data_IF_607389241684
#
_entry.id   IF_607389241684
#
_cell.length_a   1.000
_cell.length_b   1.000
_cell.length_c   1.000
_cell.angle_alpha   90.00
_cell.angle_beta   90.00
_cell.angle_gamma   90.00
#
_symmetry.space_group_name_H-M   'P 1'
#
loop_
_entity.id
_entity.type
_entity.pdbx_description
1 polymer ?
#
# COMPACT_ATOMS: atom_id res chain seq x y z
N UNK A 1 -16.66 -21.15 -36.08
CA UNK A 1 -17.07 -20.21 -35.42
C UNK A 1 -16.12 -19.40 -34.78
N UNK A 2 -14.62 -19.38 -35.01
CA UNK A 2 -13.59 -18.59 -34.75
C UNK A 2 -13.36 -17.38 -35.33
N UNK A 3 -14.05 -17.07 -36.21
CA UNK A 3 -13.51 -16.05 -37.18
C UNK A 3 -14.51 -14.91 -36.77
N UNK A 4 -15.55 -14.76 -35.56
CA UNK A 4 -16.22 -13.83 -35.49
C UNK A 4 -15.24 -12.57 -34.28
N UNK A 5 -14.21 -12.61 -33.77
CA UNK A 5 -13.32 -12.11 -33.24
C UNK A 5 -12.37 -10.81 -33.20
N UNK A 6 -11.82 -11.43 -34.42
CA UNK A 6 -10.57 -11.14 -35.12
C UNK A 6 -10.85 -10.02 -35.56
N UNK A 7 -11.81 -8.78 -35.75
CA UNK A 7 -12.02 -7.63 -36.43
C UNK A 7 -12.75 -6.38 -36.03
N UNK A 8 -12.82 -6.51 -34.09
CA UNK A 8 -12.97 -5.39 -33.62
C UNK A 8 -12.19 -4.97 -32.89
N UNK A 9 -10.95 -3.85 -34.28
CA UNK A 9 -10.25 -3.10 -34.01
C UNK A 9 -10.17 -2.11 -32.98
N UNK A 10 -10.66 -2.23 -31.71
CA UNK A 10 -10.38 -1.25 -30.41
C UNK A 10 -9.28 -0.27 -30.55
N UNK A 11 -9.05 0.91 -31.19
CA UNK A 11 -8.05 1.38 -31.50
C UNK A 11 -8.02 2.24 -29.85
N UNK A 12 -6.60 1.88 -29.50
CA UNK A 12 -6.51 2.99 -28.12
C UNK A 12 -6.59 4.02 -28.22
N UNK A 13 -7.89 4.94 -26.79
CA UNK A 13 -7.12 6.19 -26.65
C UNK A 13 -5.71 6.91 -26.32
N UNK A 14 -5.71 7.84 -27.47
CA UNK A 14 -4.49 8.56 -26.92
C UNK A 14 -4.09 8.53 -25.93
N UNK A 15 -2.75 9.28 -25.20
CA UNK A 15 -2.72 9.89 -24.03
C UNK A 15 -2.85 11.34 -23.42
N UNK A 16 -3.45 11.96 -24.49
CA UNK A 16 -3.57 12.94 -24.76
C UNK A 16 -5.37 13.06 -24.62
N UNK A 17 -6.21 12.18 -25.21
CA UNK A 17 -7.15 11.91 -25.27
C UNK A 17 -8.05 11.60 -23.79
N UNK A 18 -6.57 10.76 -22.96
CA UNK A 18 -7.39 9.86 -21.68
C UNK A 18 -7.05 11.48 -20.67
N UNK A 19 -6.12 12.02 -20.94
CA UNK A 19 -6.25 13.20 -20.23
C UNK A 19 -7.29 14.17 -20.10
N UNK A 20 -7.72 14.73 -21.34
CA UNK A 20 -8.81 15.67 -21.96
C UNK A 20 -9.92 14.67 -20.79
N UNK A 21 -10.14 13.59 -21.31
CA UNK A 21 -11.56 12.67 -20.55
C UNK A 21 -11.26 12.74 -19.22
N UNK A 22 -10.25 12.73 -18.51
CA UNK A 22 -9.70 12.48 -16.86
C UNK A 22 -10.40 13.80 -16.58
N UNK A 23 -9.86 14.96 -17.11
CA UNK A 23 -9.89 16.03 -17.15
C UNK A 23 -11.53 16.54 -16.52
N UNK A 24 -12.18 16.40 -17.84
CA UNK A 24 -13.45 16.58 -17.94
C UNK A 24 -14.38 16.22 -17.08
N UNK A 25 -14.03 14.73 -16.50
CA UNK A 25 -14.68 13.65 -15.17
C UNK A 25 -14.44 14.69 -14.36
N UNK A 26 -13.05 15.14 -13.86
CA UNK A 26 -12.86 16.07 -12.77
C UNK A 26 -13.94 17.15 -12.60
N UNK A 27 -13.49 17.64 -13.72
CA UNK A 27 -14.68 18.67 -13.55
C UNK A 27 -15.92 19.18 -13.38
N UNK A 28 -16.36 17.71 -14.23
CA UNK A 28 -17.63 16.97 -13.74
C UNK A 28 -18.45 17.46 -12.45
N UNK A 29 -17.24 16.44 -11.86
CA UNK A 29 -17.95 16.08 -10.64
C UNK A 29 -17.15 16.98 -9.68
N UNK A 30 -16.37 17.85 -9.35
CA UNK A 30 -16.06 19.25 -9.14
C UNK A 30 -17.70 20.34 -9.36
N UNK A 31 -18.03 20.35 -10.04
CA UNK A 31 -19.17 20.99 -10.58
C UNK A 31 -20.92 20.50 -9.94
N UNK A 32 -20.38 19.11 -9.70
CA UNK A 32 -21.30 18.39 -8.15
C UNK A 32 -21.02 18.28 -7.17
N UNK A 33 -19.92 18.69 -6.91
CA UNK A 33 -19.95 18.77 -5.45
C UNK A 33 -19.46 17.28 -4.62
N UNK A 34 -18.87 16.59 -5.31
CA UNK A 34 -18.12 15.39 -5.30
C UNK A 34 -16.28 15.24 -5.13
N UNK A 35 -16.25 15.04 -4.25
CA UNK A 35 -14.75 14.94 -4.12
C UNK A 35 -13.76 13.50 -4.26
N UNK A 36 -13.30 13.48 -5.51
CA UNK A 36 -12.24 12.45 -5.84
C UNK A 36 -10.94 12.62 -5.16
N UNK A 37 -10.71 11.71 -5.39
CA UNK A 37 -9.16 11.35 -5.04
C UNK A 37 -8.53 11.05 -6.18
N UNK A 38 -7.93 11.37 -7.14
CA UNK A 38 -7.03 11.17 -7.90
C UNK A 38 -5.97 10.64 -7.87
N UNK A 39 -5.21 9.57 -8.88
CA UNK A 39 -3.64 9.39 -8.78
C UNK A 39 -3.21 10.41 -9.55
N UNK A 40 -1.82 10.93 -9.06
CA UNK A 40 -1.28 12.05 -9.87
C UNK A 40 0.40 11.34 -9.92
N UNK A 41 1.13 10.78 -10.98
CA UNK A 41 2.28 10.62 -10.93
C UNK A 41 2.66 11.80 -11.52
N UNK A 42 3.87 12.47 -10.63
CA UNK A 42 4.50 13.73 -11.63
C UNK A 42 6.39 12.72 -11.43
N UNK A 43 6.94 11.72 -11.44
CA UNK A 43 8.06 11.05 -11.58
C UNK A 43 7.80 10.02 -12.77
N UNK A 44 9.08 9.68 -13.05
CA UNK A 44 9.37 8.10 -14.07
C UNK A 44 8.84 6.97 -13.05
N UNK A 45 8.92 6.84 -12.10
CA UNK A 45 8.55 5.71 -11.41
C UNK A 45 6.88 6.16 -11.29
N UNK A 46 6.17 5.00 -10.99
CA UNK A 46 5.18 5.09 -10.20
C UNK A 46 4.96 5.24 -8.93
N UNK A 47 5.43 4.22 -8.56
CA UNK A 47 5.96 4.06 -6.80
C UNK A 47 7.69 4.42 -6.55
N UNK A 48 7.73 5.17 -5.19
CA UNK A 48 9.13 5.68 -5.11
C UNK A 48 9.32 4.88 -3.97
N UNK A 49 8.63 4.76 -2.92
CA UNK A 49 8.86 3.80 -1.24
C UNK A 49 9.18 2.49 -1.66
N UNK A 50 9.96 1.83 -1.23
CA UNK A 50 10.18 0.21 -1.46
C UNK A 50 9.00 -0.54 -1.31
N UNK A 51 8.11 0.04 0.12
CA UNK A 51 6.66 -0.92 -0.04
C UNK A 51 5.74 -0.44 -0.91
N UNK A 52 5.79 0.46 -1.98
CA UNK A 52 4.89 0.79 -2.85
C UNK A 52 5.67 0.47 -4.34
N UNK A 53 6.96 0.26 -4.13
CA UNK A 53 7.53 -0.88 -5.36
C UNK A 53 7.10 -2.18 -5.38
N UNK A 54 7.45 -2.49 -4.02
CA UNK A 54 6.97 -4.10 -3.63
C UNK A 54 5.49 -4.85 -3.62
N UNK A 55 4.75 -3.72 -3.51
CA UNK A 55 2.96 -3.85 -3.46
C UNK A 55 3.03 -3.89 -5.66
N UNK A 56 3.99 -3.22 -6.22
CA UNK A 56 3.52 -3.11 -7.63
C UNK A 56 4.15 -4.15 -7.94
N UNK A 57 5.63 -4.77 -7.77
CA UNK A 57 5.92 -6.15 -8.34
C UNK A 57 5.49 -6.97 -7.69
N UNK A 58 4.50 -7.65 -6.14
CA UNK A 58 3.90 -8.02 -5.80
C UNK A 58 2.77 -8.29 -6.72
N UNK A 59 1.83 -7.14 -7.52
CA UNK A 59 0.66 -7.72 -7.86
C UNK A 59 1.67 -8.32 -9.76
N UNK A 60 2.48 -7.83 -9.95
CA UNK A 60 2.87 -8.59 -11.18
C UNK A 60 3.29 -9.59 -11.21
N UNK A 61 3.34 -10.37 -10.13
CA UNK A 61 3.08 -11.74 -9.94
C UNK A 61 2.14 -12.66 -10.28
N UNK A 62 0.84 -11.95 -10.10
CA UNK A 62 -0.28 -12.09 -10.65
C UNK A 62 -0.63 -12.16 -11.84
N UNK A 63 -0.13 -11.83 -12.86
CA UNK A 63 -0.56 -11.13 -14.55
C UNK A 63 0.03 -12.36 -14.71
N UNK A 64 -0.57 -12.81 -15.39
CA UNK A 64 -0.33 -13.67 -16.94
C UNK A 64 0.09 -12.90 -18.33
N UNK A 65 -0.35 -11.94 -18.10
CA UNK A 65 -0.42 -11.30 -19.53
C UNK A 65 0.38 -9.32 -19.34
N UNK A 66 1.34 -9.91 -19.37
CA UNK A 66 2.53 -8.75 -19.37
C UNK A 66 2.14 -7.45 -20.73
N UNK A 67 1.53 -7.33 -21.69
CA UNK A 67 0.65 -6.66 -22.80
C UNK A 67 -0.43 -6.00 -21.71
N UNK A 68 -0.84 -6.40 -20.79
CA UNK A 68 -2.39 -6.17 -20.00
C UNK A 68 -1.13 -4.94 -18.98
N UNK A 69 -0.53 -5.35 -17.93
CA UNK A 69 0.54 -4.59 -17.53
C UNK A 69 0.74 -3.53 -17.77
N UNK A 70 1.58 -3.38 -19.50
CA UNK A 70 2.15 -1.72 -19.89
C UNK A 70 0.66 -0.70 -19.98
N UNK A 71 -0.65 -1.27 -20.54
CA UNK A 71 -1.49 -0.60 -20.46
C UNK A 71 -1.87 -0.13 -19.74
N UNK A 72 -1.96 -0.69 -18.33
CA UNK A 72 -2.19 -0.53 -17.11
C UNK A 72 -1.67 0.89 -16.50
N UNK A 73 -0.30 0.67 -16.39
CA UNK A 73 0.96 1.52 -16.03
C UNK A 73 0.48 3.11 -17.03
N UNK A 74 0.32 3.02 -18.42
CA UNK A 74 -0.14 3.97 -19.01
C UNK A 74 -1.25 5.00 -19.19
N UNK A 75 -2.15 3.72 -18.40
CA UNK A 75 -3.46 4.73 -17.64
C UNK A 75 -3.61 5.69 -16.65
N UNK A 76 -2.07 4.81 -14.91
CA UNK A 76 -2.15 5.16 -14.27
C UNK A 76 -1.27 6.95 -14.61
N UNK A 77 -0.07 6.62 -15.52
CA UNK A 77 0.00 7.84 -15.48
C UNK A 77 0.14 9.16 -16.27
N UNK A 78 -0.90 9.07 -16.63
CA UNK A 78 -2.13 9.92 -17.60
C UNK A 78 -3.19 10.44 -16.77
N UNK A 79 -2.87 9.97 -15.72
CA UNK A 79 -3.80 10.62 -14.64
C UNK A 79 -4.98 9.92 -15.07
N UNK A 80 -5.22 8.80 -15.84
CA UNK A 80 -6.97 8.01 -15.72
C UNK A 80 -7.54 8.01 -14.92
N UNK A 81 -7.03 7.49 -13.72
CA UNK A 81 -7.75 6.78 -12.27
C UNK A 81 -8.08 7.90 -11.75
N UNK A 82 -8.94 8.75 -12.16
CA UNK A 82 -9.88 9.65 -11.96
C UNK A 82 -9.94 10.04 -10.17
N UNK A 83 -10.16 8.65 -9.52
CA UNK A 83 -10.93 8.49 -7.75
C UNK A 83 -10.15 6.94 -7.68
N UNK A 84 -9.69 7.28 -6.65
CA UNK A 84 -9.39 6.00 -6.03
C UNK A 84 -9.69 6.21 -4.13
N UNK A 85 -10.10 4.81 -3.36
CA UNK A 85 -9.95 4.67 -2.48
C UNK A 85 -9.72 3.67 -1.73
N UNK A 86 -9.08 3.28 -0.92
CA UNK A 86 -8.44 2.57 0.04
C UNK A 86 -9.48 1.93 1.11
N UNK A 87 -10.47 1.04 1.14
CA UNK A 87 -10.82 0.77 2.59
C UNK A 87 -10.80 -0.22 3.36
N UNK A 88 -10.99 -0.51 4.32
CA UNK A 88 -11.29 -2.39 4.75
C UNK A 88 -11.54 -3.10 3.91
N UNK A 89 -10.27 -4.32 3.68
CA UNK A 89 -10.66 -5.19 2.69
C UNK A 89 -11.32 -4.79 1.05
N UNK A 90 -11.36 -3.41 0.58
CA UNK A 90 -11.72 -3.27 -0.61
C UNK A 90 -11.03 -1.81 -0.73
N UNK A 91 -11.03 -1.89 -2.24
CA UNK A 91 -10.76 -0.80 -2.99
C UNK A 91 -11.61 -0.33 -4.19
N UNK A 92 -11.80 0.72 -4.24
CA UNK A 92 -12.71 0.97 -5.39
C UNK A 92 -12.10 1.95 -6.10
N UNK A 93 -12.00 2.51 -7.22
CA UNK A 93 -11.69 3.21 -8.35
C UNK A 93 -12.65 3.41 -9.88
N UNK A 94 -12.19 4.88 -9.64
CA UNK A 94 -13.15 5.18 -11.44
C UNK A 94 -11.84 5.68 -11.83
N UNK A 95 -11.65 4.69 -13.06
CA UNK A 95 -10.27 4.62 -14.17
C UNK A 95 -11.43 5.19 -15.41
N UNK A 96 -11.31 6.16 -15.98
CA UNK A 96 -11.02 7.00 -17.42
C UNK A 96 -10.98 6.37 -18.42
N UNK A 97 -11.51 5.87 -19.30
CA UNK A 97 -11.35 5.66 -20.49
C UNK A 97 -11.33 6.18 -21.86
N UNK A 98 -12.13 5.25 -22.86
CA UNK A 98 -12.93 5.53 -24.17
C UNK A 98 -14.50 6.15 -23.98
N UNK A 99 -15.47 6.06 -22.79
CA UNK A 99 -16.51 5.86 -22.29
C UNK A 99 -16.63 7.13 -21.94
N UNK A 100 -18.05 8.35 -21.94
CA UNK A 100 -17.80 9.36 -21.23
C UNK A 100 -18.01 9.30 -19.47
N UNK A 101 -18.63 8.71 -19.34
CA UNK A 101 -18.69 7.95 -17.82
C UNK A 101 -16.89 6.21 -17.56
N UNK A 102 -16.47 7.08 -16.33
CA UNK A 102 -15.59 5.77 -16.04
C UNK A 102 -16.04 5.20 -15.74
N UNK A 103 -14.92 3.75 -15.82
CA UNK A 103 -15.62 2.67 -15.47
C UNK A 103 -15.24 2.01 -13.71
N UNK A 104 -16.32 1.63 -13.31
CA UNK A 104 -16.20 0.93 -12.06
C UNK A 104 -15.27 0.13 -11.95
N UNK A 105 -14.54 0.00 -11.06
CA UNK A 105 -13.02 -1.10 -10.42
C UNK A 105 -13.59 -0.78 -9.10
N UNK A 106 -13.24 -2.64 -8.50
CA UNK A 106 -13.92 -2.56 -7.67
C UNK A 106 -12.58 -4.19 -7.14
N UNK A 107 -11.68 -3.94 -5.90
CA UNK A 107 -10.69 -4.60 -5.79
C UNK A 107 -11.13 -5.09 -4.46
N UNK A 108 -11.73 -6.53 -3.96
CA UNK A 108 -11.50 -6.93 -2.64
C UNK A 108 -10.44 -7.58 -2.09
N UNK A 109 -9.75 -7.39 -1.12
CA UNK A 109 -9.09 -8.10 -0.16
C UNK A 109 -9.07 -8.74 0.80
N UNK A 110 -9.03 -9.80 1.22
CA UNK A 110 -9.33 -11.04 2.15
C UNK A 110 -8.36 -10.10 3.01
N UNK A 111 -9.59 -9.89 4.74
CA UNK A 111 -8.96 -9.66 5.98
C UNK A 111 -8.25 -9.98 5.86
N UNK A 112 -7.21 -10.03 6.94
CA UNK A 112 -6.45 -10.86 8.16
C UNK A 112 -7.17 -11.16 8.85
N UNK A 113 -6.77 -13.05 9.41
CA UNK A 113 -7.61 -13.28 10.59
C UNK A 113 -6.95 -12.22 11.95
N UNK A 114 -7.17 -12.76 13.06
CA UNK A 114 -6.85 -12.48 14.23
C UNK A 114 -5.48 -12.66 14.75
N UNK A 115 -5.41 -13.99 15.02
CA UNK A 115 -4.10 -14.47 14.92
C UNK A 115 -3.07 -13.73 14.03
N UNK A 116 -3.18 -13.44 13.30
CA UNK A 116 -2.06 -13.17 12.44
C UNK A 116 -2.26 -11.54 11.78
N UNK A 117 -3.12 -11.04 12.71
CA UNK A 117 -2.76 -9.40 12.73
C UNK A 117 -2.08 -9.28 14.14
N UNK A 118 -2.29 -10.20 15.19
CA UNK A 118 -1.36 -10.18 16.44
C UNK A 118 -0.10 -10.57 16.08
N UNK A 119 0.28 -11.74 15.55
CA UNK A 119 1.36 -11.76 15.20
C UNK A 119 2.37 -10.36 14.55
N UNK A 120 2.02 -10.10 13.54
CA UNK A 120 2.63 -8.64 12.61
C UNK A 120 2.41 -7.67 13.65
N UNK A 121 1.47 -7.33 14.15
CA UNK A 121 1.87 -6.08 15.00
C UNK A 121 2.69 -6.61 16.20
N UNK A 122 2.88 -7.55 17.09
CA UNK A 122 3.98 -8.25 17.59
C UNK A 122 5.41 -8.22 17.24
N UNK A 123 5.70 -8.61 15.82
CA UNK A 123 6.72 -8.37 14.71
C UNK A 123 7.24 -6.90 14.65
N UNK A 124 5.80 -6.13 14.43
CA UNK A 124 6.01 -4.51 14.19
C UNK A 124 6.92 -3.86 15.43
N UNK A 125 6.26 -4.30 16.67
CA UNK A 125 7.01 -3.78 17.87
C UNK A 125 8.03 -4.34 18.47
N UNK A 126 8.48 -5.57 18.12
CA UNK A 126 9.67 -6.03 18.74
C UNK A 126 11.10 -5.26 17.16
N UNK A 127 10.78 -5.25 16.03
CA UNK A 127 11.71 -5.01 15.06
C UNK A 127 11.83 -3.76 14.50
N UNK A 128 10.84 -2.53 15.46
CA UNK A 128 10.71 -1.22 14.78
C UNK A 128 11.75 -0.46 15.95
N UNK A 129 13.38 -0.28 16.04
CA UNK A 129 13.68 0.73 16.63
C UNK A 129 13.28 2.17 16.96
N UNK A 130 12.70 2.66 15.76
CA UNK A 130 11.86 4.04 15.87
C UNK A 130 10.54 4.02 15.59
N UNK A 131 9.38 3.21 16.33
CA UNK A 131 8.45 3.79 16.45
C UNK A 131 7.19 4.84 15.23
N UNK A 132 8.34 6.27 16.10
CA UNK A 132 7.86 6.92 15.07
C UNK A 132 7.88 7.30 13.56
N UNK A 133 8.77 6.74 13.15
CA UNK A 133 8.99 6.27 11.68
C UNK A 133 7.97 5.14 11.07
N UNK A 134 7.39 4.29 11.78
CA UNK A 134 6.53 3.49 11.54
C UNK A 134 4.88 4.11 11.56
N UNK A 135 4.49 5.25 12.58
CA UNK A 135 3.50 5.72 12.55
C UNK A 135 3.68 7.65 11.68
N UNK A 136 4.68 7.92 11.19
CA UNK A 136 5.04 8.76 10.04
C UNK A 136 5.23 8.15 8.67
N UNK A 137 5.11 7.09 8.48
CA UNK A 137 4.82 6.24 7.48
C UNK A 137 6.04 5.95 7.04
N UNK A 138 7.00 6.05 6.99
CA UNK A 138 8.35 5.83 6.68
C UNK A 138 8.65 4.26 7.32
N UNK A 139 8.09 3.43 6.77
CA UNK A 139 8.23 1.98 6.75
C UNK A 139 9.83 1.58 6.73
N UNK A 140 10.62 1.23 7.88
CA UNK A 140 11.76 0.74 8.14
C UNK A 140 12.05 -0.71 6.97
N UNK A 141 13.43 -0.94 6.86
CA UNK A 141 13.57 -1.66 5.58
C UNK A 141 13.30 -3.04 6.33
N UNK A 142 13.89 -3.10 7.80
CA UNK A 142 13.15 -4.58 8.62
C UNK A 142 11.69 -5.40 8.46
N UNK A 143 10.96 -4.45 7.61
CA UNK A 143 9.72 -4.69 7.98
C UNK A 143 9.47 -5.38 6.48
N UNK A 144 10.23 -5.63 5.84
CA UNK A 144 9.97 -5.93 4.51
C UNK A 144 9.69 -7.74 4.69
N UNK A 145 10.31 -8.53 5.48
CA UNK A 145 9.66 -9.83 5.94
C UNK A 145 8.87 -9.58 6.28
N UNK A 146 7.95 -8.57 7.03
CA UNK A 146 6.49 -8.91 7.49
C UNK A 146 5.22 -8.88 6.44
N UNK A 147 5.88 -8.13 5.56
CA UNK A 147 4.77 -7.78 4.45
C UNK A 147 4.96 -8.96 2.90
N UNK A 148 6.19 -9.74 3.46
CA UNK A 148 6.30 -10.65 2.27
C UNK A 148 6.11 -12.08 2.74
N UNK A 149 6.26 -12.08 3.59
CA UNK A 149 6.12 -13.50 4.26
C UNK A 149 4.57 -14.10 3.96
N UNK A 150 4.56 -15.32 4.30
CA UNK A 150 2.95 -15.83 4.02
C UNK A 150 1.83 -15.45 5.09
N UNK A 151 1.09 -15.16 4.85
CA UNK A 151 -0.38 -14.79 5.75
C UNK A 151 0.41 -13.09 5.99
N UNK A 152 1.44 -12.85 5.19
CA UNK A 152 1.79 -11.24 5.96
C UNK A 152 0.83 -10.41 5.11
N UNK A 153 1.69 -8.96 5.16
CA UNK A 153 0.70 -7.82 4.98
C UNK A 153 0.39 -7.91 3.49
N UNK A 154 1.15 -8.42 2.41
CA UNK A 154 0.63 -8.36 0.89
C UNK A 154 -0.22 -9.76 0.46
N UNK A 155 -1.32 -9.04 -0.46
CA UNK A 155 -2.48 -10.09 -0.52
C UNK A 155 -1.54 -11.37 -1.35
N UNK A 156 -2.14 -12.61 -0.57
CA UNK A 156 -1.91 -13.81 -2.08
C UNK A 156 -3.02 -13.50 -3.18
N UNK A 157 -2.18 -14.39 -4.25
CA UNK A 157 -3.38 -14.57 -5.01
C UNK A 157 -4.98 -14.87 -5.23
N UNK A 158 -4.90 -15.81 -4.20
CA UNK A 158 -6.53 -16.53 -3.73
C UNK A 158 -7.17 -15.46 -2.52
N UNK A 159 -6.44 -14.54 -1.84
CA UNK A 159 -6.57 -13.29 -0.95
C UNK A 159 -7.09 -12.14 -1.86
N UNK A 160 -6.81 -12.10 -3.23
CA UNK A 160 -7.18 -10.95 -4.19
C UNK A 160 -8.38 -11.25 -5.17
N UNK A 161 -9.77 -10.46 -5.18
CA UNK A 161 -10.53 -10.38 -6.21
C UNK A 161 -10.60 -9.48 -7.33
N UNK A 162 -10.91 -9.49 -8.15
CA UNK A 162 -10.99 -8.42 -9.07
C UNK A 162 -12.72 -7.83 -9.52
N UNK A 163 -13.01 -6.99 -9.90
CA UNK A 163 -14.42 -6.70 -10.33
C UNK A 163 -14.12 -5.10 -11.30
N UNK A 164 -14.12 -5.01 -12.40
CA UNK A 164 -14.25 -3.74 -13.63
C UNK A 164 -15.70 -4.13 -14.49
N UNK A 165 -16.67 -2.41 -14.64
CA UNK A 165 -17.39 -2.25 -15.20
C UNK A 165 -16.99 -2.32 -17.28
N UNK A 166 -15.94 -3.05 -16.90
CA UNK A 166 -15.86 -2.82 -18.70
C UNK A 166 -16.02 -3.89 -19.38
N UNK A 167 -15.73 -3.57 -20.88
CA UNK A 167 -16.23 -4.87 -21.41
C UNK A 167 -15.69 -5.84 -21.83
N UNK A 168 -14.12 -6.12 -21.17
CA UNK A 168 -13.11 -6.77 -21.18
C UNK A 168 -13.32 -7.95 -20.26
N UNK A 169 -13.49 -9.43 -20.51
CA UNK A 169 -13.34 -10.27 -20.40
C UNK A 169 -12.74 -10.75 -19.54
N UNK A 170 -11.18 -10.52 -19.78
CA UNK A 170 -9.82 -10.48 -18.89
C UNK A 170 -10.42 -10.28 -17.38
N UNK A 171 -9.82 -11.61 -16.54
CA UNK A 171 -10.08 -11.03 -15.15
C UNK A 171 -9.09 -9.93 -14.55
N UNK A 172 -8.16 -9.79 -15.16
CA UNK A 172 -7.20 -8.66 -14.96
C UNK A 172 -7.44 -7.49 -16.39
N UNK A 173 -8.23 -6.74 -16.76
CA UNK A 173 -8.18 -6.01 -17.34
C UNK A 173 -7.18 -4.68 -17.58
N UNK A 174 -7.10 -3.45 -17.98
CA UNK A 174 -5.78 -2.43 -18.38
C UNK A 174 -6.10 -1.31 -17.04
N UNK A 175 -7.86 -1.49 -16.41
CA UNK A 175 -8.30 -0.57 -15.63
C UNK A 175 -8.05 -1.41 -14.09
N UNK A 176 -8.28 -2.55 -13.90
CA UNK A 176 -7.66 -3.04 -12.49
C UNK A 176 -5.94 -3.07 -12.59
N UNK A 177 -5.48 -3.51 -13.41
CA UNK A 177 -3.66 -3.22 -13.61
C UNK A 177 -3.74 -1.42 -13.31
N UNK A 178 -4.43 -0.90 -13.95
CA UNK A 178 -3.82 0.71 -13.47
C UNK A 178 -4.41 1.14 -12.23
N UNK A 179 -5.23 0.60 -11.67
CA UNK A 179 -5.70 1.15 -9.98
C UNK A 179 -4.89 0.47 -9.33
N UNK A 180 -4.28 -0.97 -9.64
CA UNK A 180 -3.56 -1.92 -9.10
C UNK A 180 -1.91 -0.94 -8.48
N UNK A 181 -1.71 -0.14 -9.80
CA UNK A 181 -0.76 0.52 -9.86
C UNK A 181 -1.28 1.93 -9.09
N UNK A 182 -1.99 2.58 -9.44
CA UNK A 182 -2.62 3.52 -8.70
C UNK A 182 -2.45 3.11 -6.86
N UNK A 183 -2.87 2.44 -6.07
CA UNK A 183 -2.77 2.12 -4.85
C UNK A 183 -0.90 1.92 -4.49
N UNK A 184 -0.28 1.49 -5.52
CA UNK A 184 1.70 1.56 -5.26
C UNK A 184 1.95 2.57 -4.75
N UNK A 185 1.09 4.13 -5.82
CA UNK A 185 1.06 5.48 -5.47
C UNK A 185 0.63 5.84 -4.67
N UNK A 186 -0.76 5.62 -4.15
CA UNK A 186 -1.59 6.21 -2.74
C UNK A 186 -0.76 5.53 -2.05
N UNK A 187 0.40 4.60 -1.51
CA UNK A 187 0.53 3.89 -0.49
C UNK A 187 1.67 4.73 -0.16
N UNK A 188 2.41 5.53 -1.37
CA UNK A 188 3.99 6.10 -0.70
C UNK A 188 3.42 7.10 -0.28
N UNK A 189 1.97 8.10 -0.29
CA UNK A 189 1.70 9.13 -0.03
C UNK A 189 1.22 8.57 1.41
N UNK A 190 0.24 7.65 1.47
CA UNK A 190 -0.90 7.13 2.79
C UNK A 190 -0.36 5.72 3.23
N UNK A 191 0.57 5.42 3.47
CA UNK A 191 1.60 4.32 3.94
C UNK A 191 0.34 3.50 4.85
N UNK A 192 -0.07 4.04 5.78
CA UNK A 192 -1.10 3.54 7.23
C UNK A 192 -2.15 2.93 6.16
N UNK A 193 -2.34 3.50 5.09
CA UNK A 193 -3.49 2.50 4.32
C UNK A 193 -3.63 1.16 4.07
N UNK A 194 -2.14 0.69 4.31
CA UNK A 194 -1.76 -1.06 4.19
C UNK A 194 -2.58 -1.61 5.16
N UNK A 195 -2.33 -0.73 6.49
CA UNK A 195 -2.77 -1.55 7.41
C UNK A 195 -4.86 -1.81 7.46
N UNK A 196 -5.19 -0.80 7.11
CA UNK A 196 -6.52 -0.79 6.82
C UNK A 196 -7.04 -1.55 5.76
N UNK A 197 -6.39 -1.70 4.62
CA UNK A 197 -6.91 -2.83 3.73
C UNK A 197 -6.78 -4.63 4.06
N UNK A 198 -5.80 -4.06 5.30
CA UNK A 198 -5.68 -5.74 5.91
C UNK A 198 -6.73 -6.12 7.36
N UNK A 199 -7.42 -4.97 7.48
CA UNK A 199 -8.01 -4.51 8.31
C UNK A 199 -7.84 -4.61 9.70
N UNK A 200 -6.68 -4.31 9.60
CA UNK A 200 -6.27 -3.90 11.10
C UNK A 200 -6.16 -2.49 10.99
N UNK A 201 -7.06 -1.69 12.34
CA UNK A 201 -7.24 -0.44 12.59
C UNK A 201 -6.05 0.50 12.77
N UNK A 202 -5.62 1.22 12.22
CA UNK A 202 -4.61 2.14 11.96
C UNK A 202 -4.37 2.49 13.50
N UNK A 203 -5.26 3.33 14.48
CA UNK A 203 -5.58 3.77 15.65
C UNK A 203 -5.16 2.73 17.11
N UNK A 204 -5.80 1.89 16.91
CA UNK A 204 -5.69 0.20 17.49
C UNK A 204 -3.91 -0.11 17.44
N UNK A 205 -3.75 -0.17 16.00
CA UNK A 205 -2.02 -0.34 15.34
C UNK A 205 -1.22 0.10 16.39
N UNK A 206 -1.36 1.56 16.00
CA UNK A 206 -0.52 2.40 16.72
C UNK A 206 -0.63 2.31 18.19
N UNK A 207 -1.61 2.44 19.10
CA UNK A 207 -1.70 2.39 20.06
C UNK A 207 -1.09 0.95 21.01
N UNK A 208 -1.09 -0.35 20.04
CA UNK A 208 -0.55 -0.99 20.60
C UNK A 208 0.70 -1.21 20.31
N UNK A 209 1.35 -0.77 19.52
CA UNK A 209 2.64 -0.92 19.22
C UNK A 209 2.92 0.02 20.12
N UNK A 210 2.82 1.49 20.37
CA UNK A 210 3.35 2.39 21.02
C UNK A 210 3.47 1.70 23.22
N UNK A 211 2.16 0.61 23.06
CA UNK A 211 2.31 0.31 24.66
C UNK A 211 3.03 -1.05 24.64
N UNK A 212 3.22 -1.84 23.49
CA UNK A 212 4.02 -2.93 23.76
C UNK A 212 5.41 -1.95 23.77
N UNK A 213 6.19 -1.00 23.28
CA UNK A 213 7.63 -0.45 23.48
C UNK A 213 7.70 -0.35 24.43
N UNK A 214 6.52 0.67 25.31
CA UNK A 214 6.68 1.15 26.61
C UNK A 214 6.70 0.01 27.61
N UNK A 215 5.93 -1.08 27.90
CA UNK A 215 6.71 -2.28 28.45
C UNK A 215 8.05 -2.81 28.64
N UNK A 216 8.39 -2.93 26.85
CA UNK A 216 9.49 -3.53 26.87
C UNK A 216 10.64 -2.45 27.00
N UNK A 217 10.69 -1.42 27.17
CA UNK A 217 11.57 -0.48 27.75
C UNK A 217 11.63 -0.39 29.28
N UNK A 218 10.33 -0.86 29.76
CA UNK A 218 10.20 -0.87 31.67
C UNK A 218 10.45 -2.29 32.03
N UNK A 219 10.58 -3.22 31.08
CA UNK A 219 11.22 -4.69 31.42
C UNK A 219 12.72 -4.28 31.78
N UNK A 220 13.35 -3.60 30.96
CA UNK A 220 14.67 -3.73 30.99
C UNK A 220 15.20 -2.67 31.45
N UNK A 221 14.19 -1.65 32.31
CA UNK A 221 14.86 -0.70 33.59
C UNK A 221 15.54 -1.40 34.61
N UNK A 222 14.89 -2.88 34.92
CA UNK A 222 15.83 -3.55 36.16
C UNK A 222 17.09 -4.40 35.57
N UNK A 223 17.44 -4.70 34.41
CA UNK A 223 18.36 -4.84 33.89
C UNK A 223 19.73 -4.08 33.71
N UNK A 224 20.71 -3.95 34.20
CA UNK A 224 22.05 -2.95 34.20
C UNK A 224 22.34 -3.37 33.41
N UNK A 225 22.95 -2.44 32.23
CA UNK A 225 24.08 -2.31 31.28
C UNK A 225 25.28 -3.32 31.82
N UNK A 226 25.59 -4.00 31.18
CA UNK A 226 27.31 -4.68 31.53
C UNK A 226 28.36 -3.40 31.45
N UNK A 227 28.28 -2.18 31.10
CA UNK A 227 28.48 -1.25 30.72
C UNK A 227 28.55 -0.08 32.32
N UNK A 228 27.71 -0.31 33.27
CA UNK A 228 27.03 0.85 34.37
C UNK A 228 28.32 -0.35 35.91
N UNK A 229 29.14 0.95 35.73
CA UNK A 229 29.88 0.91 37.27
C UNK A 229 28.95 0.76 37.93
N UNK A 230 29.18 0.04 39.36
CA UNK A 230 28.27 0.01 40.24
C UNK A 230 29.39 1.27 41.44
N UNK A 231 28.46 1.74 42.41
CA UNK A 231 29.40 3.00 43.04
C UNK A 231 30.30 2.25 43.68
N UNK A 232 30.61 0.59 44.06
CA UNK A 232 31.65 0.11 44.39
C UNK A 232 32.82 0.24 43.60
N UNK A 233 32.37 0.10 42.70
CA UNK A 233 33.56 0.03 41.13
C UNK A 233 34.00 1.09 41.06
N UNK A 234 33.30 2.62 41.64
CA UNK A 234 33.63 3.38 41.51
C UNK A 234 34.88 4.14 42.33
N UNK A 235 34.53 3.45 43.63
CA UNK A 235 35.46 4.15 44.25
C UNK A 235 37.00 3.31 44.14
N UNK A 236 37.02 1.88 43.57
CA UNK A 236 37.73 0.98 43.29
C UNK A 236 38.68 1.65 42.28
N UNK A 237 38.39 2.61 41.57
CA UNK A 237 38.70 3.29 40.15
C UNK A 237 39.08 4.51 40.14
N UNK A 238 38.77 4.99 41.37
CA UNK A 238 39.22 6.60 41.55
C UNK A 238 40.08 6.47 42.84
N UNK A 239 40.27 5.68 43.75
CA UNK A 239 40.90 5.62 44.55
C UNK A 239 40.77 6.69 45.83
N UNK A 240 39.43 7.07 45.69
CA UNK A 240 38.90 8.40 47.42
C UNK A 240 39.57 7.51 48.56
N UNK A 241 40.57 7.96 49.24
CA UNK A 241 41.12 8.25 50.41
C UNK A 241 40.21 8.66 50.97
N UNK A 242 39.27 7.78 51.98
CA UNK A 242 38.71 8.38 52.57
C UNK A 242 39.80 8.66 54.40
N UNK A 243 40.15 9.98 54.38
CA UNK A 243 40.69 10.19 55.90
C UNK A 243 39.65 9.64 57.07
#
# INVERSE_FOLDING_TARGET
>A
MARYWDEMNYSQPTEEKLKENAKQTAEKAAAKGKMLHPIVITSRQIAKSWWGKSWCENLERYADYETRLSRGRRYVRTGAVVDLQINKGKILARVQGTRKTPYKVEIRISPLSEQRIERITKKCSTRVETLEKLVSGDFPKELKDIFFEEGGLFPEPREISFSCSCPDWAIMCKHIAATLYGVGARLDEEPLLFFSLRGIDTNRFVDVVISNRVEAMLANVNQPSKRILQDTQIEDLFGVIQE
#
